data_IF_293052766733
#
_entry.id   IF_293052766733
#
_cell.length_a   1.000
_cell.length_b   1.000
_cell.length_c   1.000
_cell.angle_alpha   90.00
_cell.angle_beta   90.00
_cell.angle_gamma   90.00
#
_symmetry.space_group_name_H-M   'P 1'
#
loop_
_entity.id
_entity.type
_entity.pdbx_description
1 polymer ?
#
# COMPACT_ATOMS: atom_id res chain seq x y z
N UNK A 1 19.80 -72.73 -11.82
CA UNK A 1 20.27 -71.73 -12.71
C UNK A 1 19.35 -70.74 -13.57
N UNK A 2 19.18 -69.74 -13.00
CA UNK A 2 18.78 -68.52 -13.79
C UNK A 2 19.22 -66.74 -13.10
N UNK A 3 19.29 -66.43 -14.12
CA UNK A 3 20.44 -65.49 -14.31
C UNK A 3 19.59 -64.13 -13.85
N UNK A 4 20.51 -63.37 -12.89
CA UNK A 4 20.54 -61.89 -13.28
C UNK A 4 20.14 -61.17 -14.22
N UNK A 5 18.98 -60.11 -14.18
CA UNK A 5 19.26 -58.84 -14.83
C UNK A 5 18.63 -57.69 -14.05
N UNK A 6 20.04 -56.57 -14.00
CA UNK A 6 19.60 -55.37 -13.11
C UNK A 6 19.20 -54.68 -14.53
N UNK A 7 17.65 -53.61 -13.64
CA UNK A 7 17.26 -53.23 -14.41
C UNK A 7 17.60 -51.78 -13.69
N UNK A 8 18.55 -51.12 -14.47
CA UNK A 8 18.43 -49.42 -13.50
C UNK A 8 17.34 -48.60 -14.27
N UNK A 9 17.02 -47.88 -13.30
CA UNK A 9 15.71 -46.67 -13.28
C UNK A 9 16.40 -45.61 -13.64
N UNK A 10 16.39 -45.35 -14.88
CA UNK A 10 16.62 -43.99 -15.41
C UNK A 10 15.85 -42.92 -14.99
N UNK A 11 16.62 -41.86 -14.02
CA UNK A 11 15.82 -40.56 -13.78
C UNK A 11 15.34 -39.62 -14.75
N UNK A 12 13.93 -39.84 -14.95
CA UNK A 12 12.91 -39.11 -15.85
C UNK A 12 13.28 -37.57 -15.64
N UNK A 13 14.78 -36.82 -15.87
CA UNK A 13 14.78 -35.43 -16.19
C UNK A 13 12.95 -34.85 -16.73
N UNK A 14 12.20 -34.46 -16.09
CA UNK A 14 11.09 -33.59 -16.47
C UNK A 14 10.86 -32.66 -17.20
N UNK A 15 9.90 -32.32 -18.51
CA UNK A 15 10.12 -31.68 -19.15
C UNK A 15 10.74 -30.47 -18.99
N UNK A 16 11.42 -29.86 -20.08
CA UNK A 16 12.08 -28.32 -20.17
C UNK A 16 11.07 -27.01 -19.73
N UNK A 17 11.29 -26.46 -18.96
CA UNK A 17 10.58 -25.21 -18.35
C UNK A 17 9.91 -24.42 -19.35
N UNK A 18 8.69 -24.21 -20.20
CA UNK A 18 8.79 -23.41 -21.57
C UNK A 18 9.35 -22.08 -20.76
N UNK A 19 10.47 -21.82 -20.87
CA UNK A 19 10.91 -20.03 -20.99
C UNK A 19 9.88 -19.11 -21.70
N UNK A 20 9.73 -18.52 -21.27
CA UNK A 20 8.79 -17.12 -21.62
C UNK A 20 9.82 -16.50 -22.55
N UNK A 21 9.70 -16.10 -23.42
CA UNK A 21 10.40 -15.10 -24.48
C UNK A 21 11.05 -14.02 -24.33
N UNK A 22 12.32 -13.83 -24.25
CA UNK A 22 13.19 -12.70 -23.49
C UNK A 22 12.52 -11.50 -24.62
N UNK A 23 11.68 -10.12 -23.69
CA UNK A 23 11.30 -8.95 -24.19
C UNK A 23 12.40 -8.65 -25.59
N UNK A 24 12.12 -8.31 -27.08
CA UNK A 24 12.86 -6.90 -27.67
C UNK A 24 12.63 -5.67 -27.04
N UNK A 25 14.13 -5.15 -26.64
CA UNK A 25 13.51 -3.76 -25.74
C UNK A 25 14.78 -3.05 -26.92
N UNK A 26 14.59 -1.91 -26.97
CA UNK A 26 15.05 -0.87 -27.62
C UNK A 26 16.60 -0.64 -27.10
N UNK A 27 17.57 -0.34 -28.54
CA UNK A 27 18.47 -0.28 -28.22
C UNK A 27 19.36 0.04 -26.81
N UNK A 28 18.71 1.29 -26.32
CA UNK A 28 19.50 2.06 -25.13
C UNK A 28 19.22 0.98 -24.24
N UNK A 29 18.63 0.32 -23.94
CA UNK A 29 18.07 -0.73 -23.06
C UNK A 29 19.20 -1.73 -22.81
N UNK A 30 18.96 -2.34 -24.60
CA UNK A 30 20.10 -3.65 -24.66
C UNK A 30 21.16 -3.51 -24.39
N UNK A 31 21.92 -2.19 -25.05
CA UNK A 31 23.55 -2.20 -24.63
C UNK A 31 23.42 -1.73 -23.40
N UNK A 32 23.08 -1.37 -22.66
CA UNK A 32 23.84 -0.78 -21.27
C UNK A 32 22.95 -2.22 -20.26
N UNK A 33 21.77 -3.32 -20.48
CA UNK A 33 21.42 -3.92 -19.62
C UNK A 33 20.79 -5.41 -20.29
N UNK A 34 21.26 -6.39 -20.26
CA UNK A 34 21.10 -7.90 -20.05
C UNK A 34 19.85 -8.50 -19.33
N UNK A 35 18.89 -7.93 -20.32
CA UNK A 35 16.97 -8.53 -20.22
C UNK A 35 17.62 -9.73 -19.77
N UNK A 36 16.54 -10.75 -18.87
CA UNK A 36 16.69 -12.06 -18.52
C UNK A 36 15.26 -12.24 -18.52
N UNK A 37 14.96 -13.20 -17.47
CA UNK A 37 13.53 -14.07 -17.67
C UNK A 37 12.36 -12.75 -16.55
N UNK A 38 11.09 -13.02 -17.23
CA UNK A 38 10.30 -12.33 -16.60
C UNK A 38 10.16 -12.83 -15.15
N UNK A 39 10.02 -11.58 -14.43
CA UNK A 39 9.91 -12.21 -12.35
C UNK A 39 8.67 -11.95 -12.33
N UNK A 40 7.68 -11.04 -13.24
CA UNK A 40 6.29 -11.03 -12.48
C UNK A 40 5.32 -10.65 -14.01
N UNK A 41 4.38 -10.66 -13.88
CA UNK A 41 3.47 -10.13 -15.09
C UNK A 41 2.43 -9.39 -14.67
N UNK A 42 1.91 -8.29 -14.84
CA UNK A 42 0.32 -6.96 -14.86
C UNK A 42 -0.59 -7.30 -15.79
N UNK A 43 -1.56 -6.57 -15.67
CA UNK A 43 -2.68 -6.08 -16.56
C UNK A 43 -1.69 -5.20 -17.50
N UNK A 44 -0.98 -3.87 -16.82
CA UNK A 44 -0.91 -2.87 -17.40
C UNK A 44 0.82 -3.26 -17.78
N UNK A 45 1.85 -3.77 -16.90
CA UNK A 45 3.21 -4.21 -17.27
C UNK A 45 3.54 -5.66 -16.89
N UNK A 46 4.92 -5.64 -17.54
CA UNK A 46 5.37 -6.94 -16.99
C UNK A 46 7.08 -6.64 -16.27
N UNK A 47 7.77 -7.46 -15.95
CA UNK A 47 8.40 -6.92 -14.95
C UNK A 47 9.49 -8.36 -15.34
N UNK A 48 10.79 -7.56 -15.36
CA UNK A 48 11.99 -8.31 -15.96
C UNK A 48 13.18 -8.49 -15.12
N UNK A 49 14.04 -9.83 -14.97
CA UNK A 49 15.61 -9.39 -14.43
C UNK A 49 16.33 -8.74 -15.19
N UNK A 50 17.06 -7.72 -15.76
CA UNK A 50 18.09 -7.22 -15.70
C UNK A 50 19.22 -6.81 -15.12
N UNK A 51 20.39 -6.85 -16.00
CA UNK A 51 21.79 -7.42 -15.43
C UNK A 51 22.59 -5.84 -15.97
N UNK A 52 23.04 -5.09 -15.07
CA UNK A 52 23.73 -3.62 -15.80
C UNK A 52 24.82 -4.26 -16.47
N UNK A 53 25.95 -3.93 -18.04
CA UNK A 53 26.98 -5.05 -18.68
C UNK A 53 28.09 -4.45 -17.84
N UNK A 54 27.73 -2.98 -17.34
CA UNK A 54 29.67 -2.91 -16.65
C UNK A 54 29.54 -2.86 -15.41
N UNK A 55 28.67 -2.77 -14.52
CA UNK A 55 29.03 -3.51 -13.09
C UNK A 55 28.09 -4.96 -12.51
N UNK A 56 28.03 -5.85 -13.55
CA UNK A 56 26.96 -7.11 -13.30
C UNK A 56 25.89 -7.10 -11.95
N UNK A 57 25.40 -5.34 -11.85
CA UNK A 57 24.50 -5.24 -11.09
C UNK A 57 23.42 -5.86 -11.37
N UNK A 58 22.38 -6.29 -10.66
CA UNK A 58 20.69 -7.07 -10.81
C UNK A 58 20.02 -5.52 -10.35
N UNK A 59 18.78 -5.66 -11.38
CA UNK A 59 18.26 -5.04 -11.33
C UNK A 59 16.73 -5.52 -12.22
N UNK A 60 15.73 -5.16 -11.84
CA UNK A 60 14.22 -4.42 -12.08
C UNK A 60 13.81 -3.83 -13.31
N UNK A 61 13.29 -4.70 -14.60
CA UNK A 61 12.82 -4.18 -15.55
C UNK A 61 11.74 -3.82 -15.81
N UNK A 62 10.98 -2.76 -15.45
CA UNK A 62 9.39 -2.51 -15.60
C UNK A 62 8.92 -2.13 -16.64
N UNK A 63 8.27 -2.49 -17.69
CA UNK A 63 7.54 -2.02 -19.19
C UNK A 63 6.73 -2.17 -19.12
N UNK A 64 6.37 -0.92 -19.09
CA UNK A 64 4.66 -0.74 -18.99
C UNK A 64 4.17 -0.11 -20.50
N UNK A 65 2.75 -1.05 -20.89
CA UNK A 65 2.44 -1.13 -22.13
C UNK A 65 0.96 -0.02 -22.31
N UNK A 66 1.52 1.28 -22.70
CA UNK A 66 1.10 2.67 -23.39
C UNK A 66 -0.71 2.57 -23.43
N UNK A 67 -0.98 1.67 -24.62
CA UNK A 67 -1.55 1.28 -25.07
C UNK A 67 -3.06 0.77 -24.42
N UNK A 68 -2.44 -0.17 -23.33
CA UNK A 68 -3.41 -0.47 -22.29
C UNK A 68 -3.89 0.39 -21.08
N UNK A 69 -2.52 1.59 -21.20
CA UNK A 69 -3.02 2.41 -20.12
C UNK A 69 -4.24 3.52 -20.45
N UNK A 70 -4.58 3.58 -21.82
CA UNK A 70 -5.47 4.49 -22.21
C UNK A 70 -6.79 5.12 -21.16
N UNK A 71 -5.98 7.05 -21.30
CA UNK A 71 -7.07 7.31 -20.47
C UNK A 71 -6.52 7.37 -18.74
N UNK A 72 -5.34 6.77 -18.38
CA UNK A 72 -4.32 6.42 -17.49
C UNK A 72 -3.17 7.48 -17.56
N UNK A 73 -3.08 8.04 -18.57
CA UNK A 73 -1.46 8.95 -19.07
C UNK A 73 -1.21 9.20 -18.07
N UNK A 74 -2.26 10.31 -17.14
CA UNK A 74 -1.84 11.48 -16.53
C UNK A 74 -0.93 10.17 -15.13
N UNK A 75 -1.57 9.19 -14.52
CA UNK A 75 -1.26 8.43 -13.37
C UNK A 75 0.22 7.87 -13.94
N UNK A 76 0.38 7.17 -14.79
CA UNK A 76 1.68 6.99 -15.18
C UNK A 76 2.60 7.86 -15.08
N UNK A 77 2.29 9.06 -15.67
CA UNK A 77 3.23 10.66 -15.83
C UNK A 77 3.78 11.11 -14.19
N UNK A 78 2.46 10.57 -13.36
CA UNK A 78 2.71 11.06 -11.85
C UNK A 78 4.01 10.21 -10.87
N UNK A 79 3.55 8.88 -11.04
CA UNK A 79 4.73 8.01 -10.71
C UNK A 79 5.94 7.72 -11.23
N UNK A 80 6.35 8.50 -12.50
CA UNK A 80 7.32 8.94 -12.87
C UNK A 80 8.19 9.89 -12.18
N UNK A 81 7.28 11.02 -11.65
CA UNK A 81 7.52 12.43 -11.78
C UNK A 81 8.18 12.57 -10.13
N UNK A 82 7.72 11.32 -9.46
CA UNK A 82 7.39 11.10 -8.33
C UNK A 82 8.68 10.52 -7.92
N UNK A 83 8.73 9.40 -8.71
CA UNK A 83 10.17 8.43 -9.22
C UNK A 83 11.34 9.05 -9.04
N UNK A 84 11.55 9.95 -9.99
CA UNK A 84 12.63 10.61 -10.39
C UNK A 84 13.19 11.58 -9.19
N UNK A 85 11.99 12.14 -8.01
CA UNK A 85 12.55 12.94 -6.90
C UNK A 85 13.06 11.97 -5.75
N UNK A 86 12.43 11.05 -5.82
CA UNK A 86 12.68 10.34 -4.59
C UNK A 86 13.80 9.67 -4.24
N UNK A 87 14.39 10.06 -3.41
CA UNK A 87 15.97 8.89 -3.25
C UNK A 87 15.86 9.07 -1.52
N UNK A 88 15.78 8.27 -1.34
CA UNK A 88 15.82 6.99 0.29
C UNK A 88 16.42 5.97 0.50
N UNK A 89 16.98 5.51 1.66
CA UNK A 89 17.19 4.21 2.09
C UNK A 89 16.27 2.96 1.81
N UNK A 90 15.12 3.37 2.62
CA UNK A 90 14.07 2.60 2.59
C UNK A 90 12.42 2.35 1.40
N UNK A 91 13.50 3.09 0.62
CA UNK A 91 12.38 3.14 -0.97
C UNK A 91 13.20 2.69 -2.48
N UNK A 92 12.40 2.34 -2.36
CA UNK A 92 12.50 1.22 -4.23
C UNK A 92 12.79 2.41 -5.27
N UNK A 93 14.18 2.57 -5.43
CA UNK A 93 15.24 3.38 -6.56
C UNK A 93 14.14 3.54 -7.78
N UNK A 94 14.08 4.10 -8.56
CA UNK A 94 14.34 4.56 -10.21
C UNK A 94 15.57 4.68 -10.00
N UNK A 95 16.49 3.55 -10.85
CA UNK A 95 17.74 3.98 -11.50
C UNK A 95 18.04 4.68 -12.56
N UNK A 96 16.66 4.11 -14.02
CA UNK A 96 17.15 4.77 -14.69
C UNK A 96 15.48 4.36 -15.59
N UNK A 97 15.07 5.35 -16.85
CA UNK A 97 13.42 5.55 -17.48
C UNK A 97 13.71 5.83 -18.71
N UNK A 98 13.22 5.08 -19.52
CA UNK A 98 13.17 5.51 -20.90
C UNK A 98 11.69 5.24 -21.34
N UNK A 99 11.53 6.20 -21.98
CA UNK A 99 9.95 6.70 -22.68
C UNK A 99 10.00 6.04 -24.32
N UNK A 100 9.02 5.84 -24.67
CA UNK A 100 9.33 5.11 -25.92
C UNK A 100 7.58 5.58 -26.66
N UNK A 101 7.01 5.58 -28.01
CA UNK A 101 6.18 5.66 -28.26
C UNK A 101 4.94 5.04 -27.34
N UNK A 102 5.18 3.73 -27.79
CA UNK A 102 3.96 2.36 -27.35
C UNK A 102 4.06 1.85 -25.76
N UNK A 103 5.49 2.15 -25.41
CA UNK A 103 5.98 1.47 -23.79
C UNK A 103 6.73 2.43 -23.20
N UNK A 104 6.94 2.12 -21.93
CA UNK A 104 7.45 3.11 -21.09
C UNK A 104 8.33 2.01 -19.86
N UNK A 105 10.11 2.00 -20.08
CA UNK A 105 10.35 1.40 -19.69
C UNK A 105 11.18 1.46 -18.01
N UNK A 106 10.75 1.20 -17.28
CA UNK A 106 11.55 1.88 -15.90
C UNK A 106 12.67 0.45 -14.86
N UNK A 107 14.02 0.73 -15.12
CA UNK A 107 14.81 -0.15 -14.30
C UNK A 107 15.00 0.87 -13.08
N UNK A 108 14.65 -0.54 -12.23
CA UNK A 108 13.99 -0.21 -10.75
C UNK A 108 15.23 -0.88 -10.18
N UNK A 109 15.51 -1.00 -8.58
CA UNK A 109 16.28 -1.61 -7.53
C UNK A 109 15.36 -3.07 -7.37
N UNK A 110 16.29 -3.58 -7.87
CA UNK A 110 16.10 -5.26 -7.58
C UNK A 110 16.02 -5.64 -6.18
N UNK A 111 15.13 -5.71 -5.06
CA UNK A 111 15.22 -6.24 -3.53
C UNK A 111 14.42 -7.79 -3.67
N UNK A 112 15.54 -8.30 -3.16
CA UNK A 112 15.53 -9.96 -3.47
C UNK A 112 14.67 -10.78 -2.09
N UNK A 113 14.73 -10.13 -1.02
CA UNK A 113 14.54 -10.44 0.06
C UNK A 113 12.58 -10.96 0.16
N UNK A 114 11.84 -10.58 -0.21
CA UNK A 114 10.40 -11.48 -0.47
C UNK A 114 9.77 -9.51 -0.07
N UNK A 115 8.48 -10.02 0.05
CA UNK A 115 7.51 -9.02 0.79
C UNK A 115 7.96 -9.13 2.80
N UNK A 116 7.12 -8.33 3.39
CA UNK A 116 6.88 -8.15 4.65
C UNK A 116 7.10 -9.75 5.21
N UNK A 117 5.77 -10.42 5.09
CA UNK A 117 4.86 -11.28 5.49
C UNK A 117 6.19 -12.73 4.93
N UNK A 118 6.85 -12.72 4.14
CA UNK A 118 7.87 -13.54 4.16
C UNK A 118 9.15 -13.61 4.93
N UNK A 119 9.54 -12.20 5.50
CA UNK A 119 10.62 -11.69 6.35
C UNK A 119 9.86 -12.46 7.59
N UNK A 120 8.76 -12.49 8.10
CA UNK A 120 8.17 -12.86 9.85
C UNK A 120 7.50 -14.62 9.57
N UNK A 121 7.51 -14.94 8.12
CA UNK A 121 7.72 -16.73 8.40
C UNK A 121 8.60 -17.17 8.06
N UNK A 122 10.09 -16.40 7.33
CA UNK A 122 11.07 -17.02 7.30
C UNK A 122 11.89 -17.05 8.86
N UNK A 123 11.54 -16.10 9.39
CA UNK A 123 12.28 -15.59 11.06
C UNK A 123 12.14 -16.93 12.01
N UNK A 124 13.19 -17.64 12.76
CA UNK A 124 12.89 -18.77 13.62
C UNK A 124 12.14 -17.98 14.71
N UNK A 125 12.79 -16.77 15.06
CA UNK A 125 12.79 -16.19 16.80
C UNK A 125 12.32 -14.30 15.92
N UNK A 126 10.99 -14.06 15.98
CA UNK A 126 10.39 -12.77 15.80
C UNK A 126 9.70 -12.25 17.45
N UNK A 127 9.89 -11.03 17.31
CA UNK A 127 9.97 -10.18 18.75
C UNK A 127 8.82 -9.02 17.85
N UNK A 128 9.16 -8.07 19.43
CA UNK A 128 8.56 -6.61 19.10
C UNK A 128 9.65 -5.82 18.66
N UNK A 129 11.06 -6.68 18.56
CA UNK A 129 12.34 -5.27 18.10
C UNK A 129 12.38 -5.25 16.93
N UNK A 130 12.07 -6.86 15.88
CA UNK A 130 12.08 -6.90 14.90
C UNK A 130 10.48 -6.46 14.04
N UNK A 131 9.75 -5.91 15.09
CA UNK A 131 8.45 -5.14 14.28
C UNK A 131 8.66 -4.12 14.50
N UNK A 132 9.12 -3.66 15.73
CA UNK A 132 9.65 -1.63 15.34
C UNK A 132 10.79 -1.64 14.75
N UNK A 133 11.71 -2.30 14.53
CA UNK A 133 12.96 -1.98 13.63
C UNK A 133 12.20 -2.01 11.88
N UNK A 134 10.87 -2.71 11.35
CA UNK A 134 10.12 -2.76 10.31
C UNK A 134 9.42 -1.55 10.71
N UNK A 135 8.84 -1.08 11.46
CA UNK A 135 7.84 0.21 11.61
C UNK A 135 9.14 1.12 11.46
N UNK A 136 10.15 1.20 12.01
CA UNK A 136 11.19 2.50 11.72
C UNK A 136 11.69 2.71 10.60
N UNK A 137 11.50 1.49 9.70
CA UNK A 137 12.35 1.97 8.38
C UNK A 137 11.04 2.03 7.69
N UNK A 138 9.46 1.79 7.46
CA UNK A 138 8.69 2.57 6.88
C UNK A 138 8.46 3.64 7.48
N UNK A 139 8.32 4.24 8.60
CA UNK A 139 8.19 5.82 9.30
C UNK A 139 9.00 6.24 8.81
N UNK A 140 10.11 6.39 8.33
CA UNK A 140 11.36 6.96 8.03
C UNK A 140 10.89 7.61 6.54
N UNK A 141 10.58 6.17 5.86
CA UNK A 141 10.15 6.53 4.20
C UNK A 141 9.18 7.18 4.08
N UNK A 142 8.27 7.34 5.08
CA UNK A 142 6.89 8.16 4.86
C UNK A 142 6.93 9.32 5.40
N UNK A 143 7.98 9.74 6.30
CA UNK A 143 8.67 11.08 6.47
C UNK A 143 9.07 11.62 5.49
N UNK A 144 9.73 10.73 5.23
CA UNK A 144 11.30 11.35 3.87
C UNK A 144 9.91 12.00 2.63
N UNK A 145 8.94 11.08 2.03
CA UNK A 145 8.28 11.53 1.31
C UNK A 145 7.01 12.40 1.96
N UNK A 146 6.96 12.49 2.78
CA UNK A 146 5.50 13.84 3.83
C UNK A 146 6.34 15.34 3.74
N UNK A 147 7.94 15.15 4.06
CA UNK A 147 8.80 16.44 3.72
C UNK A 147 8.46 16.65 2.19
N UNK A 148 8.64 15.82 1.20
CA UNK A 148 8.17 16.67 -0.07
C UNK A 148 6.86 16.94 -0.62
N UNK A 149 5.86 16.86 0.47
CA UNK A 149 4.04 16.44 0.30
C UNK A 149 3.86 15.50 -0.53
N UNK A 150 4.61 14.80 -0.63
CA UNK A 150 3.75 13.69 -1.29
C UNK A 150 3.46 12.13 -0.29
N UNK A 151 1.89 11.89 -0.94
CA UNK A 151 1.26 11.09 -0.11
C UNK A 151 1.44 9.77 -1.02
N UNK A 152 1.63 8.57 0.00
CA UNK A 152 1.56 7.00 -1.32
C UNK A 152 0.52 6.58 -1.33
N UNK A 153 -0.76 6.38 -0.22
CA UNK A 153 -1.90 6.07 -0.56
C UNK A 153 -2.26 4.70 -1.10
N UNK A 154 -1.28 3.68 -0.63
CA UNK A 154 -1.23 2.28 -1.22
C UNK A 154 -0.18 1.54 -0.51
N UNK A 155 0.10 2.11 1.08
CA UNK A 155 1.08 1.43 1.98
C UNK A 155 0.43 -0.20 2.23
N UNK A 156 0.57 -1.01 2.40
CA UNK A 156 0.45 -2.57 2.35
C UNK A 156 1.63 -3.47 2.71
N UNK A 157 1.63 -4.77 2.82
CA UNK A 157 2.80 -5.42 3.15
C UNK A 157 3.04 -5.92 1.48
N UNK A 158 2.33 -6.29 0.71
CA UNK A 158 3.17 -6.16 -0.58
C UNK A 158 3.99 -5.41 -1.11
N UNK A 159 3.62 -4.22 -0.74
CA UNK A 159 4.29 -3.23 -0.95
C UNK A 159 5.75 -2.77 -0.33
N UNK A 160 6.19 -3.77 0.73
CA UNK A 160 7.42 -3.88 1.43
C UNK A 160 8.25 -4.76 1.28
N UNK A 161 9.17 -4.35 0.96
CA UNK A 161 10.10 -5.31 0.23
C UNK A 161 11.29 -5.19 1.62
N UNK A 162 11.76 -6.41 1.53
CA UNK A 162 12.74 -6.80 2.04
C UNK A 162 13.84 -6.89 1.96
N UNK A 163 14.96 -5.92 2.06
CA UNK A 163 16.48 -6.03 1.81
C UNK A 163 17.25 -6.74 2.68
N UNK A 164 18.19 -7.58 2.11
CA UNK A 164 19.20 -8.44 2.74
C UNK A 164 20.52 -7.58 2.94
N UNK A 165 21.33 -6.77 3.99
CA UNK A 165 22.52 -6.42 3.93
C UNK A 165 23.62 -7.45 4.02
N UNK A 166 24.48 -7.56 3.64
CA UNK A 166 25.60 -8.25 3.63
C UNK A 166 26.51 -8.26 4.86
N UNK A 167 25.93 -7.75 6.01
CA UNK A 167 26.06 -8.03 6.95
C UNK A 167 25.37 -8.92 7.86
N UNK A 168 24.43 -9.60 6.58
CA UNK A 168 23.03 -10.57 7.49
C UNK A 168 22.30 -9.46 8.07
N UNK A 169 21.95 -8.39 8.05
CA UNK A 169 21.06 -7.43 8.56
C UNK A 169 19.67 -7.30 7.45
N UNK A 170 18.76 -6.98 8.10
CA UNK A 170 17.81 -6.65 7.34
C UNK A 170 16.85 -5.42 7.08
N UNK A 171 16.17 -4.72 6.14
CA UNK A 171 15.79 -3.41 6.13
C UNK A 171 14.17 -3.65 5.68
N UNK A 172 13.31 -2.59 5.53
CA UNK A 172 12.13 -2.74 4.42
C UNK A 172 12.53 -1.17 3.67
N UNK A 173 12.08 -1.58 2.53
CA UNK A 173 11.94 -0.74 1.25
C UNK A 173 10.85 -0.81 0.92
N UNK A 174 9.67 0.56 1.03
CA UNK A 174 8.73 0.46 0.12
C UNK A 174 8.61 0.92 -1.34
N UNK A 175 8.08 0.27 -2.04
CA UNK A 175 7.46 0.56 -3.56
C UNK A 175 6.33 0.62 -3.86
N UNK A 176 6.14 0.41 -5.39
CA UNK A 176 5.19 0.90 -5.88
C UNK A 176 4.14 2.35 -5.76
N UNK A 177 4.93 3.13 -6.40
CA UNK A 177 4.66 4.89 -6.07
C UNK A 177 2.90 4.70 -7.37
N UNK A 178 2.33 3.93 -8.01
CA UNK A 178 1.33 4.05 -8.82
C UNK A 178 0.09 4.63 -8.64
N UNK A 179 0.03 4.68 -7.22
CA UNK A 179 -1.44 5.98 -6.46
C UNK A 179 -0.74 6.99 -5.74
N UNK A 180 0.40 7.11 -5.54
CA UNK A 180 1.42 8.36 -5.35
C UNK A 180 0.96 9.98 -5.79
N UNK A 181 1.02 10.37 -4.91
CA UNK A 181 0.42 12.12 -5.66
C UNK A 181 0.86 13.27 -4.48
N UNK A 182 1.84 14.21 -5.03
CA UNK A 182 2.02 15.66 -4.37
C UNK A 182 0.61 16.27 -3.80
N UNK A 183 0.61 16.50 -2.78
CA UNK A 183 -0.60 16.85 -1.63
C UNK A 183 -0.67 18.53 -1.84
N UNK A 184 -0.78 19.54 -3.03
CA UNK A 184 -1.28 20.64 -2.82
C UNK A 184 -2.51 20.96 -2.41
N UNK A 185 -3.85 20.48 -1.84
CA UNK A 185 -4.86 20.65 -0.95
C UNK A 185 -5.23 19.34 -1.01
N UNK A 186 -6.96 19.27 -0.37
CA UNK A 186 -7.36 17.88 0.24
C UNK A 186 -7.73 16.96 -1.50
N UNK A 187 -7.48 15.92 -1.16
CA UNK A 187 -7.43 14.95 -2.44
C UNK A 187 -8.95 13.93 -1.73
N UNK A 188 -10.21 13.69 -2.58
CA UNK A 188 -11.27 13.04 -2.86
C UNK A 188 -11.57 12.21 -3.38
N UNK A 189 -10.44 11.34 -3.74
CA UNK A 189 -10.45 10.05 -4.85
C UNK A 189 -10.28 8.78 -4.18
N UNK A 190 -11.30 8.06 -3.81
CA UNK A 190 -11.36 7.10 -3.06
C UNK A 190 -10.78 6.05 -3.89
N UNK A 191 -9.41 5.47 -3.10
CA UNK A 191 -8.47 4.44 -3.59
C UNK A 191 -7.62 3.44 -2.57
N UNK A 192 -6.73 2.50 -3.18
CA UNK A 192 -5.93 2.16 -2.10
C UNK A 192 -6.71 1.08 -1.64
N UNK A 193 -6.06 -0.28 -1.00
CA UNK A 193 -6.42 -1.48 -0.55
C UNK A 193 -7.61 -2.00 0.80
N UNK A 194 -8.52 -1.77 0.47
CA UNK A 194 -10.02 -1.75 1.38
C UNK A 194 -9.56 -2.24 2.93
N UNK A 195 -8.47 -3.32 3.44
CA UNK A 195 -8.27 -3.53 4.97
C UNK A 195 -7.23 -2.12 5.34
N UNK A 196 -6.44 -1.28 4.36
CA UNK A 196 -5.36 -0.31 5.48
C UNK A 196 -6.09 1.14 4.71
N UNK A 197 -7.21 1.28 4.06
CA UNK A 197 -7.58 2.84 4.12
C UNK A 197 -8.07 3.29 4.84
N UNK A 198 -7.60 4.67 5.03
CA UNK A 198 -7.94 5.46 6.59
C UNK A 198 -9.17 5.93 6.24
N UNK A 199 -10.37 6.27 7.21
CA UNK A 199 -11.63 6.91 7.37
C UNK A 199 -11.56 7.92 6.94
N UNK A 200 -10.90 8.83 6.63
CA UNK A 200 -11.21 10.09 5.91
C UNK A 200 -11.40 9.76 4.25
N UNK A 201 -10.59 9.01 3.87
CA UNK A 201 -10.53 8.37 2.11
C UNK A 201 -12.16 7.56 2.13
N UNK A 202 -12.67 6.56 3.14
CA UNK A 202 -13.94 6.65 2.65
C UNK A 202 -15.36 7.21 3.11
N UNK A 203 -15.28 7.77 3.85
CA UNK A 203 -15.99 8.98 4.09
C UNK A 203 -16.51 10.83 3.29
N UNK A 204 -15.10 10.34 2.41
CA UNK A 204 -14.93 11.18 1.15
C UNK A 204 -14.77 12.38 2.01
N UNK A 205 -14.64 13.08 2.92
CA UNK A 205 -14.30 14.18 3.65
C UNK A 205 -13.01 15.13 3.26
N UNK A 206 -12.44 14.65 2.08
CA UNK A 206 -10.78 15.44 1.87
C UNK A 206 -10.21 14.73 2.73
N UNK A 207 -8.75 13.99 1.93
CA UNK A 207 -7.72 13.83 3.02
C UNK A 207 -6.02 14.61 2.32
N UNK A 208 -5.27 14.25 3.07
CA UNK A 208 -3.91 14.21 3.34
C UNK A 208 -3.18 13.31 3.45
N UNK A 209 -1.68 13.84 3.80
CA UNK A 209 -0.77 13.18 4.18
C UNK A 209 -0.82 11.67 4.98
N UNK A 210 -1.37 12.15 6.40
CA UNK A 210 -1.90 10.99 7.64
C UNK A 210 -2.83 9.95 7.08
N UNK A 211 -3.23 9.57 6.27
CA UNK A 211 -3.61 8.27 5.90
C UNK A 211 -2.20 7.55 5.28
N UNK A 212 -1.24 7.60 4.89
CA UNK A 212 -0.08 6.72 5.12
C UNK A 212 -0.12 6.23 6.58
N UNK A 213 -0.28 6.85 7.69
CA UNK A 213 0.00 6.85 8.91
C UNK A 213 -0.79 5.84 9.35
N UNK A 214 -2.10 5.78 9.14
CA UNK A 214 -3.06 4.92 9.22
C UNK A 214 -2.70 3.34 8.94
N UNK A 215 -2.28 3.56 7.25
CA UNK A 215 -1.94 2.10 7.38
C UNK A 215 -0.79 1.87 7.38
N UNK A 216 0.35 2.36 8.22
CA UNK A 216 1.53 1.69 8.99
C UNK A 216 0.74 1.40 10.12
N UNK A 217 -0.07 1.86 11.08
CA UNK A 217 -0.59 1.59 12.14
C UNK A 217 -1.38 0.29 11.80
N UNK A 218 -2.05 0.21 10.97
CA UNK A 218 -3.02 -1.23 10.66
C UNK A 218 -1.34 -2.12 10.57
N UNK A 219 -0.92 -2.23 9.57
CA UNK A 219 0.03 -3.02 9.10
C UNK A 219 1.03 -3.45 10.73
N UNK A 220 1.38 -2.19 11.68
CA UNK A 220 2.08 -2.63 13.08
C UNK A 220 0.95 -3.32 14.12
N UNK A 221 -0.30 -3.12 13.77
CA UNK A 221 -1.01 -4.13 14.38
C UNK A 221 -1.03 -5.67 13.98
N UNK A 222 -0.61 -5.74 12.94
CA UNK A 222 -0.76 -7.17 12.08
C UNK A 222 0.75 -7.89 12.43
N UNK A 223 1.72 -6.85 12.64
CA UNK A 223 2.92 -7.34 12.46
C UNK A 223 3.30 -8.05 14.42
N UNK A 224 2.31 -7.54 15.20
CA UNK A 224 2.43 -7.78 16.55
C UNK A 224 1.17 -9.34 16.84
N UNK A 225 -0.14 -9.53 16.29
CA UNK A 225 -0.67 -10.08 16.30
C UNK A 225 -1.17 -11.12 15.15
N UNK A 226 -0.29 -10.85 13.90
CA UNK A 226 -0.71 -11.56 12.98
C UNK A 226 -2.11 -11.52 11.64
N UNK A 227 -2.79 -10.63 12.15
CA UNK A 227 -4.39 -10.14 11.75
C UNK A 227 -4.62 -8.91 11.74
N UNK A 228 -5.10 -8.16 10.38
CA UNK A 228 -6.11 -6.43 10.97
C UNK A 228 -6.88 -6.58 12.11
N UNK A 229 -6.46 -5.25 12.51
CA UNK A 229 -7.90 -4.29 13.49
C UNK A 229 -9.18 -4.66 12.90
N UNK A 230 -9.35 -4.08 12.18
CA UNK A 230 -10.67 -3.82 11.33
C UNK A 230 -11.02 -5.12 10.30
N UNK A 231 -11.96 -6.19 10.42
CA UNK A 231 -12.65 -7.27 10.09
C UNK A 231 -14.38 -6.89 9.81
N UNK A 232 -14.55 -7.11 8.24
CA UNK A 232 -16.03 -7.50 8.15
C UNK A 232 -15.56 -8.77 8.37
N UNK A 233 -17.24 -9.57 7.95
CA UNK A 233 -17.41 -10.73 7.76
C UNK A 233 -17.11 -11.38 6.15
N UNK A 234 -16.40 -12.80 5.95
CA UNK A 234 -15.65 -13.24 5.10
C UNK A 234 -16.02 -12.26 3.70
N UNK A 235 -17.27 -11.76 3.50
CA UNK A 235 -17.85 -10.98 2.30
C UNK A 235 -18.28 -9.85 2.12
N UNK A 236 -18.31 -9.09 3.31
CA UNK A 236 -19.14 -8.04 3.70
C UNK A 236 -18.24 -6.65 3.54
N UNK A 237 -17.60 -6.06 2.43
CA UNK A 237 -16.96 -5.49 2.83
C UNK A 237 -17.92 -3.51 2.97
N UNK A 238 -18.95 -3.54 3.42
CA UNK A 238 -19.59 -2.35 3.75
C UNK A 238 -19.41 -2.59 5.59
N UNK A 239 -19.84 -3.68 6.13
CA UNK A 239 -19.21 -4.11 7.41
C UNK A 239 -17.61 -3.81 7.80
N UNK A 240 -16.80 -3.85 6.94
CA UNK A 240 -15.01 -3.51 7.15
C UNK A 240 -15.33 -1.64 7.14
N UNK A 241 -15.91 -1.57 6.06
CA UNK A 241 -16.05 0.00 6.43
C UNK A 241 -16.45 1.02 7.30
N UNK A 242 -17.93 0.11 8.05
CA UNK A 242 -18.19 0.89 9.27
C UNK A 242 -17.25 0.65 10.17
N UNK A 243 -16.80 -0.47 10.53
CA UNK A 243 -15.72 -0.75 11.64
C UNK A 243 -14.50 0.40 11.29
N UNK A 244 -14.33 1.01 10.19
CA UNK A 244 -12.54 1.66 9.99
C UNK A 244 -13.76 3.04 10.29
N UNK A 245 -14.68 3.26 10.00
CA UNK A 245 -15.24 5.17 10.26
C UNK A 245 -15.63 4.93 11.76
N UNK A 246 -15.64 3.60 12.17
CA UNK A 246 -15.94 4.20 13.85
C UNK A 246 -14.80 3.85 14.66
N UNK A 247 -14.05 3.54 14.48
CA UNK A 247 -12.34 3.30 14.37
C UNK A 247 -12.32 2.82 16.25
N UNK A 248 -13.37 1.83 16.03
CA UNK A 248 -12.81 1.29 17.36
C UNK A 248 -12.32 -0.01 17.13
N UNK A 249 -10.87 0.36 17.84
CA UNK A 249 -10.05 -0.76 18.14
C UNK A 249 -9.75 -1.22 19.50
N UNK A 250 -9.51 -2.92 19.35
CA UNK A 250 -9.94 -3.83 19.83
C UNK A 250 -8.10 -4.53 20.12
N UNK A 251 -7.72 -4.94 21.04
CA UNK A 251 -6.52 -6.14 21.81
C UNK A 251 -7.10 -7.30 22.36
N UNK A 252 -7.57 -7.88 21.85
CA UNK A 252 -8.23 -9.43 21.85
C UNK A 252 -6.71 -10.49 22.47
N UNK A 253 -7.74 -10.51 23.98
CA UNK A 253 -6.88 -12.33 24.36
C UNK A 253 -7.25 -13.33 23.78
N UNK A 254 -6.18 -14.17 23.79
CA UNK A 254 -4.78 -14.38 24.30
C UNK A 254 -3.78 -13.57 23.32
N UNK A 255 -4.16 -12.93 22.32
CA UNK A 255 -3.27 -12.49 21.57
C UNK A 255 -2.25 -11.45 21.50
N UNK A 256 -2.57 -10.42 22.40
CA UNK A 256 -2.12 -9.06 23.04
C UNK A 256 -2.00 -9.12 24.56
N UNK A 257 -1.95 -10.35 25.02
CA UNK A 257 -1.47 -10.49 26.47
C UNK A 257 0.01 -10.00 26.60
N UNK A 258 1.28 -10.80 25.85
CA UNK A 258 2.47 -10.39 26.03
C UNK A 258 2.85 -9.54 25.08
N UNK A 259 2.26 -8.27 24.53
CA UNK A 259 2.06 -6.99 23.84
C UNK A 259 2.41 -6.03 24.81
N UNK A 260 3.71 -5.18 24.63
CA UNK A 260 3.93 -4.23 25.67
C UNK A 260 2.66 -3.15 25.33
N UNK A 261 2.80 -2.38 26.97
CA UNK A 261 1.43 -1.30 26.54
C UNK A 261 2.05 -0.11 25.93
N UNK A 262 3.35 -0.19 25.52
CA UNK A 262 3.78 0.78 24.57
C UNK A 262 3.81 0.67 23.31
N UNK A 263 3.41 -0.63 22.61
CA UNK A 263 3.36 -1.01 20.87
C UNK A 263 1.61 -0.40 21.12
N UNK A 264 0.84 -0.95 22.09
CA UNK A 264 -0.53 -0.62 22.13
C UNK A 264 -0.82 1.25 22.30
N UNK A 265 -0.44 1.59 23.11
CA UNK A 265 -0.50 3.05 23.29
C UNK A 265 0.12 3.69 21.33
N UNK A 266 1.18 3.30 20.96
CA UNK A 266 1.45 4.02 19.51
C UNK A 266 0.40 3.28 18.35
N UNK A 267 -0.09 1.96 18.66
CA UNK A 267 -0.77 1.89 17.68
C UNK A 267 -2.24 2.58 17.58
N UNK A 268 -2.61 3.01 18.82
CA UNK A 268 -4.04 3.80 19.22
C UNK A 268 -3.79 5.31 18.68
N UNK A 269 -2.33 5.85 19.00
CA UNK A 269 -1.84 7.20 18.30
C UNK A 269 -1.81 6.98 16.87
N UNK A 270 -1.67 6.48 16.16
CA UNK A 270 -1.74 5.85 14.43
C UNK A 270 -2.96 6.19 14.20
N UNK A 271 -3.86 5.25 15.06
CA UNK A 271 -5.65 4.42 14.65
C UNK A 271 -6.10 5.44 14.71
N UNK A 272 -5.92 6.93 15.03
CA UNK A 272 -6.98 8.09 15.45
C UNK A 272 -8.10 8.37 14.02
N UNK A 273 -9.63 8.59 14.39
CA UNK A 273 -9.76 8.63 13.13
C UNK A 273 -10.02 10.05 13.30
N UNK A 274 -9.93 10.63 14.13
CA UNK A 274 -9.21 12.63 14.10
C UNK A 274 -8.17 12.70 13.45
N UNK A 275 -7.59 13.32 11.98
CA UNK A 275 -6.91 13.74 12.02
C UNK A 275 -5.57 14.40 12.31
N UNK A 276 -6.20 14.95 13.02
CA UNK A 276 -5.57 15.98 14.02
C UNK A 276 -5.01 15.77 15.50
N UNK A 277 -5.71 14.78 15.34
CA UNK A 277 -5.10 13.72 17.06
C UNK A 277 -4.13 12.50 16.49
N UNK A 278 -3.92 12.35 14.94
CA UNK A 278 -3.17 11.36 14.47
C UNK A 278 -1.79 11.49 14.36
N UNK A 279 -0.92 10.80 15.14
CA UNK A 279 0.20 10.80 14.68
C UNK A 279 0.87 11.07 13.42
N UNK A 280 2.08 12.01 13.11
CA UNK A 280 2.80 12.40 12.13
C UNK A 280 3.81 11.27 12.05
N UNK A 281 4.19 10.92 11.06
CA UNK A 281 5.74 10.16 10.57
C UNK A 281 7.08 10.31 12.05
N UNK A 282 7.07 11.78 11.98
CA UNK A 282 7.86 12.15 13.18
C UNK A 282 7.43 11.90 15.04
N UNK A 283 6.34 11.85 14.83
CA UNK A 283 6.01 11.27 16.18
C UNK A 283 5.87 10.26 16.44
N UNK A 284 5.62 9.38 15.35
CA UNK A 284 5.95 7.67 15.63
C UNK A 284 7.65 7.62 15.98
N UNK A 285 8.27 7.96 14.87
CA UNK A 285 9.30 7.49 14.84
C UNK A 285 10.10 8.51 16.24
N UNK A 286 9.57 8.90 16.98
CA UNK A 286 9.99 9.64 18.21
C UNK A 286 9.41 9.29 19.95
N UNK A 287 8.44 8.06 19.17
CA UNK A 287 7.97 7.34 20.21
C UNK A 287 9.00 6.28 20.82
N UNK A 288 8.43 5.92 22.19
CA UNK A 288 9.62 4.90 22.56
C UNK A 288 9.77 3.91 22.30
N UNK A 289 8.40 3.20 22.15
CA UNK A 289 8.28 1.58 21.29
C UNK A 289 9.18 1.54 19.94
N UNK A 290 9.46 2.65 19.38
CA UNK A 290 10.42 2.79 18.33
C UNK A 290 11.54 3.66 18.19
N UNK A 291 11.70 4.26 19.68
CA UNK A 291 13.43 4.94 19.65
C UNK A 291 13.67 3.94 20.61
N UNK A 292 13.48 3.07 20.79
CA UNK A 292 14.49 1.64 21.62
C UNK A 292 14.47 1.83 23.05
N UNK A 293 14.18 3.47 23.76
CA UNK A 293 13.74 3.88 24.79
C UNK A 293 13.18 2.94 26.29
N UNK A 294 11.99 2.24 25.38
CA UNK A 294 10.71 1.69 25.96
C UNK A 294 10.72 0.50 25.96
N UNK A 295 11.58 -0.32 25.31
CA UNK A 295 11.80 -1.47 24.75
C UNK A 295 12.63 -2.46 25.90
N UNK A 296 12.08 -3.07 26.97
CA UNK A 296 12.65 -4.18 27.30
C UNK A 296 13.46 -5.12 26.42
N UNK A 297 14.19 -5.77 26.99
CA UNK A 297 15.09 -7.31 26.24
C UNK A 297 13.71 -8.02 26.12
N UNK A 298 12.20 -7.38 25.60
CA UNK A 298 11.16 -8.63 25.57
C UNK A 298 11.81 -9.59 24.70
N UNK A 299 12.24 -10.83 25.44
CA UNK A 299 12.49 -12.14 24.55
C UNK A 299 11.77 -12.99 24.06
N UNK A 300 10.35 -12.77 24.30
CA UNK A 300 9.57 -13.54 24.16
C UNK A 300 8.48 -13.31 22.99
N UNK A 301 9.14 -14.67 22.12
CA UNK A 301 8.91 -14.85 20.68
C UNK A 301 6.92 -14.30 20.43
N UNK A 302 6.77 -13.98 19.47
CA UNK A 302 5.93 -13.54 19.09
C UNK A 302 5.27 -14.36 17.86
N UNK A 303 4.31 -15.20 18.73
CA UNK A 303 3.54 -16.57 17.82
C UNK A 303 2.50 -15.80 16.60
N UNK A 304 3.19 -14.92 15.67
CA UNK A 304 2.37 -14.35 14.48
C UNK A 304 2.28 -15.44 13.33
N UNK A 305 3.57 -16.19 12.74
CA UNK A 305 3.98 -17.04 11.96
C UNK A 305 2.31 -17.66 10.96
N UNK A 306 1.81 -18.50 12.28
CA UNK A 306 0.87 -19.54 11.36
C UNK A 306 -0.85 -18.42 11.27
N UNK A 307 -0.80 -17.27 12.06
CA UNK A 307 -1.82 -16.34 11.91
C UNK A 307 -1.40 -15.64 10.46
N UNK A 308 -0.34 -15.13 10.14
CA UNK A 308 -0.37 -14.22 8.67
C UNK A 308 -0.62 -15.67 7.81
N UNK A 309 0.10 -16.41 7.75
CA UNK A 309 -0.38 -18.02 6.65
C UNK A 309 -1.53 -17.98 6.81
N UNK A 310 -2.41 -17.97 7.53
CA UNK A 310 -4.10 -18.52 7.61
C UNK A 310 -4.84 -17.46 6.92
N UNK A 311 -3.95 -15.64 7.16
CA UNK A 311 -4.69 -14.75 7.07
C UNK A 311 -4.38 -14.14 5.25
N UNK A 312 -3.75 -14.29 5.11
CA UNK A 312 -2.68 -13.37 3.98
C UNK A 312 -2.00 -14.56 3.39
N UNK A 313 -1.72 -15.97 3.36
CA UNK A 313 -0.83 -16.82 2.96
C UNK A 313 -1.36 -17.91 2.14
N UNK A 314 -3.00 -17.83 1.77
CA UNK A 314 -3.75 -18.82 1.55
C UNK A 314 -3.95 -19.34 0.15
N UNK A 315 -3.44 -18.36 -0.66
CA UNK A 315 -3.25 -19.21 -2.31
C UNK A 315 -1.62 -19.47 -2.38
N UNK A 316 -1.59 -20.62 -3.76
CA UNK A 316 -0.87 -20.84 -4.39
C UNK A 316 0.29 -19.44 -4.94
N UNK A 317 0.97 -18.90 -4.14
CA UNK A 317 2.11 -18.42 -5.11
C UNK A 317 2.67 -18.99 -6.16
N UNK A 318 2.12 -18.07 -7.66
CA UNK A 318 2.56 -18.80 -8.41
C UNK A 318 4.17 -19.44 -8.40
N UNK A 319 4.45 -20.35 -9.03
CA UNK A 319 5.76 -20.63 -8.85
C UNK A 319 7.66 -20.22 -9.62
N UNK A 320 6.64 -19.10 -10.31
CA UNK A 320 7.51 -18.34 -10.88
C UNK A 320 7.83 -16.54 -10.44
N UNK A 321 6.83 -16.27 -9.41
CA UNK A 321 7.24 -15.10 -9.04
C UNK A 321 8.84 -15.00 -8.13
N UNK A 322 9.57 -13.92 -8.51
CA UNK A 322 10.88 -14.16 -7.80
C UNK A 322 10.42 -13.12 -6.49
N UNK A 323 11.15 -13.42 -5.19
CA UNK A 323 10.71 -12.45 -4.31
C UNK A 323 10.79 -11.05 -4.58
N UNK A 324 9.77 -10.19 -4.12
CA UNK A 324 9.92 -8.60 -4.19
C UNK A 324 9.18 -7.95 -5.56
N UNK A 325 9.09 -8.84 -6.01
CA UNK A 325 8.58 -8.58 -7.72
C UNK A 325 6.94 -8.20 -8.17
N UNK A 326 6.54 -8.65 -7.16
CA UNK A 326 4.47 -8.22 -6.87
C UNK A 326 4.82 -7.00 -6.68
N UNK A 327 5.24 -6.10 -5.78
CA UNK A 327 5.51 -4.82 -6.36
C UNK A 327 5.17 -3.85 -7.05
N UNK A 328 6.08 -4.52 -8.37
CA UNK A 328 6.31 -4.23 -9.41
C UNK A 328 5.60 -4.72 -10.59
N UNK A 329 4.43 -5.23 -10.59
CA UNK A 329 3.46 -5.98 -11.21
C UNK A 329 1.89 -5.45 -10.50
N UNK A 330 1.49 -4.93 -9.27
CA UNK A 330 0.23 -4.85 -8.89
C UNK A 330 -0.58 -4.12 -9.96
N UNK A 331 -1.56 -4.24 -10.63
CA UNK A 331 -2.78 -4.03 -11.21
C UNK A 331 -3.43 -2.97 -10.13
N UNK A 332 -3.41 -1.58 -10.17
CA UNK A 332 -4.25 -0.87 -9.82
C UNK A 332 -5.65 -0.74 -9.58
N UNK A 333 -6.32 -1.96 -9.56
CA UNK A 333 -7.84 -1.51 -8.96
C UNK A 333 -8.22 -0.43 -8.10
N UNK A 334 -8.44 1.09 -9.47
CA UNK A 334 -8.09 2.54 -9.17
C UNK A 334 -9.54 2.76 -8.34
N UNK A 335 -10.39 2.02 -7.94
CA UNK A 335 -11.96 2.44 -7.43
C UNK A 335 -12.08 1.42 -6.29
N UNK A 336 -12.12 2.18 -5.26
CA UNK A 336 -13.04 1.55 -4.21
C UNK A 336 -14.37 1.81 -4.14
N UNK A 337 -15.20 0.47 -5.07
CA UNK A 337 -16.79 0.30 -4.94
C UNK A 337 -17.77 -0.03 -3.90
N UNK A 338 -18.06 1.44 -3.09
CA UNK A 338 -18.74 0.99 -2.27
C UNK A 338 -20.42 0.95 -2.83
N UNK A 339 -21.56 0.32 -2.18
CA UNK A 339 -22.85 0.63 -2.84
C UNK A 339 -23.46 1.84 -2.77
N UNK A 340 -23.76 2.30 -3.87
CA UNK A 340 -24.68 3.50 -3.84
C UNK A 340 -24.04 4.93 -4.16
N UNK A 341 -22.49 4.47 -3.91
CA UNK A 341 -21.60 5.74 -4.85
C UNK A 341 -21.81 6.14 -6.27
N UNK A 342 -22.38 7.29 -6.75
CA UNK A 342 -22.58 7.73 -7.72
C UNK A 342 -21.40 7.94 -8.57
N UNK A 343 -21.23 7.48 -9.80
CA UNK A 343 -20.06 7.86 -10.66
C UNK A 343 -20.14 9.24 -10.94
N UNK A 344 -19.96 10.28 -9.89
CA UNK A 344 -20.34 11.99 -10.49
C UNK A 344 -18.91 12.72 -10.58
N UNK A 345 -17.97 12.25 -11.12
CA UNK A 345 -16.67 12.76 -11.60
C UNK A 345 -17.11 13.57 -12.96
N UNK A 346 -17.37 14.76 -13.07
CA UNK A 346 -17.42 15.60 -14.30
C UNK A 346 -17.62 16.87 -14.32
N UNK A 347 -18.29 17.53 -12.76
CA UNK A 347 -18.83 18.63 -12.97
C UNK A 347 -18.42 19.42 -11.89
N UNK A 348 -18.04 20.57 -11.82
CA UNK A 348 -17.60 21.45 -10.37
C UNK A 348 -18.67 22.55 -10.23
N UNK A 349 -20.28 22.55 -10.66
CA UNK A 349 -21.20 22.80 -10.54
C UNK A 349 -22.10 22.21 -9.24
N UNK A 350 -21.60 21.28 -8.49
CA UNK A 350 -23.00 20.36 -7.87
C UNK A 350 -22.28 20.45 -6.00
N UNK A 351 -21.14 21.15 -5.90
CA UNK A 351 -20.65 21.16 -4.36
C UNK A 351 -21.99 21.86 -3.35
N UNK A 352 -22.81 22.32 -3.69
CA UNK A 352 -23.76 22.91 -3.07
C UNK A 352 -24.62 22.18 -2.63
N UNK A 353 -24.98 21.05 -3.45
CA UNK A 353 -26.35 20.32 -3.55
C UNK A 353 -25.72 19.02 -2.03
N UNK A 354 -24.57 19.31 -1.96
CA UNK A 354 -24.41 17.55 -0.85
C UNK A 354 -24.06 18.46 0.68
N UNK A 355 -23.73 20.08 0.81
CA UNK A 355 -24.10 20.70 1.80
C UNK A 355 -25.06 20.58 2.69
N UNK A 356 -26.27 20.11 1.86
CA UNK A 356 -27.59 20.39 1.85
C UNK A 356 -27.82 19.22 2.46
N UNK A 357 -27.40 17.93 2.21
CA UNK A 357 -27.99 16.67 2.56
C UNK A 357 -27.02 15.94 3.83
N UNK A 358 -25.84 16.46 4.19
CA UNK A 358 -24.96 16.87 5.52
C UNK A 358 -25.46 17.26 6.65
N UNK A 359 -26.35 18.71 6.27
CA UNK A 359 -27.15 18.94 7.24
C UNK A 359 -28.71 18.34 7.72
N UNK A 360 -29.11 17.71 6.91
CA UNK A 360 -29.62 16.78 6.74
C UNK A 360 -30.25 15.51 7.66
N UNK A 361 -28.65 14.46 7.56
CA UNK A 361 -28.44 13.79 8.37
C UNK A 361 -28.09 14.27 10.28
N UNK A 362 -27.80 15.45 10.30
CA UNK A 362 -26.94 15.84 11.74
C UNK A 362 -28.56 16.45 12.08
N UNK A 363 -29.30 16.74 11.34
CA UNK A 363 -30.91 16.96 11.94
C UNK A 363 -31.48 15.57 12.97
N UNK A 364 -31.11 14.67 12.04
CA UNK A 364 -31.76 13.25 12.90
C UNK A 364 -31.42 13.03 14.08
N UNK A 365 -30.38 13.85 14.45
CA UNK A 365 -29.99 13.45 15.93
C UNK A 365 -29.92 14.37 16.91
N UNK A 366 -30.94 15.09 16.87
CA UNK A 366 -31.59 15.77 18.15
C UNK A 366 -30.75 17.08 18.61
N UNK A 367 -29.52 17.31 18.34
CA UNK A 367 -28.99 18.91 18.95
C UNK A 367 -29.53 20.20 18.24
N UNK A 368 -30.63 20.43 19.17
CA UNK A 368 -31.51 21.58 19.19
C UNK A 368 -30.26 22.90 19.36
N UNK A 369 -30.30 24.29 18.50
CA UNK A 369 -30.45 25.46 19.51
C UNK A 369 -28.66 26.62 18.87
N UNK A 370 -28.29 26.12 17.78
CA UNK A 370 -27.30 27.06 16.79
C UNK A 370 -27.46 27.05 15.47
N UNK A 371 -28.33 25.95 14.94
CA UNK A 371 -28.33 25.61 13.08
C UNK A 371 -29.55 26.68 12.70
N UNK A 372 -30.29 27.18 13.61
CA UNK A 372 -31.67 27.60 13.26
C UNK A 372 -31.51 29.11 11.90
N UNK A 373 -30.72 30.21 12.46
CA UNK A 373 -30.43 31.20 12.28
C UNK A 373 -29.72 30.74 10.75
N UNK A 374 -29.11 29.76 10.51
CA UNK A 374 -28.33 29.20 9.16
C UNK A 374 -28.98 29.10 7.73
N UNK A 375 -30.24 28.39 8.07
CA UNK A 375 -31.33 27.58 7.63
C UNK A 375 -32.12 28.24 6.81
N UNK A 376 -32.47 29.89 7.84
CA UNK A 376 -33.10 30.43 7.40
C UNK A 376 -32.63 31.54 6.41
N UNK A 377 -31.14 31.86 6.23
CA UNK A 377 -30.64 32.45 5.05
C UNK A 377 -30.49 31.64 3.59
N UNK A 378 -30.18 30.29 3.91
CA UNK A 378 -30.43 29.35 2.89
C UNK A 378 -31.41 28.71 2.14
N UNK A 379 -32.66 29.00 3.25
CA UNK A 379 -33.91 28.86 2.50
C UNK A 379 -34.55 29.98 1.32
N UNK A 380 -34.19 31.39 2.04
CA UNK A 380 -34.65 32.51 1.51
C UNK A 380 -33.52 32.66 0.28
N UNK A 381 -32.51 32.38 0.18
CA UNK A 381 -31.55 32.59 -1.49
C UNK A 381 -32.41 31.43 -1.86
N UNK A 382 -32.65 30.07 -1.74
CA UNK A 382 -33.25 29.18 -2.64
C UNK A 382 -34.40 29.63 -3.35
N UNK A 383 -35.55 30.01 -2.72
CA UNK A 383 -36.77 30.68 -2.86
C UNK A 383 -36.50 31.88 -4.18
N UNK A 384 -35.59 32.70 -3.78
CA UNK A 384 -34.94 33.98 -4.75
C UNK A 384 -34.55 33.26 -6.08
N UNK A 385 -33.84 32.48 -5.84
CA UNK A 385 -33.06 31.71 -6.95
C UNK A 385 -34.27 30.48 -8.06
N UNK A 386 -35.13 30.50 -7.36
CA UNK A 386 -36.47 29.95 -8.11
C UNK A 386 -37.38 30.65 -8.96
N UNK A 387 -37.71 31.82 -8.28
CA UNK A 387 -37.83 33.21 -8.81
C UNK A 387 -37.39 33.52 -9.98
N UNK A 388 -35.58 33.34 -9.94
CA UNK A 388 -35.22 34.17 -11.48
C UNK A 388 -35.20 33.05 -12.48
N UNK A 389 -35.33 31.75 -12.26
CA UNK A 389 -35.37 30.80 -12.55
C UNK A 389 -36.80 30.37 -13.54
N UNK A 390 -37.36 31.12 -13.10
CA UNK A 390 -39.19 30.87 -14.09
C UNK A 390 -39.26 31.42 -14.67
N UNK A 391 -38.45 32.91 -14.32
CA UNK A 391 -38.76 34.50 -15.58
C UNK A 391 -37.66 34.36 -16.54
N UNK A 392 -37.14 33.81 -17.08
CA UNK A 392 -36.01 33.23 -18.16
C UNK A 392 -36.55 32.40 -19.14
#
# INVERSE_FOLDING_TARGET
VASTKVCSLDEEEGPPLEETPIPIVPSSISDRYKVGRMIGDGNFAVVHECVEHSTGRAYALKIINKGKCRGKEHMIQNEVAILRRVKHPNIVLLIEEMDTYSELYLVMELVKGGDLFDAITSTNRYTERDASGMLYNLANAIKYLHSLNIVHRDIKPENLLVYEHQDGSTSLKLGDFGLATVVDGPLYTVCGTPTYVAPEIIAETGYGLKVDIWAAGVITYILLCGFPPFRGSTDDQEALFDQILLGQLEFPLPYWDNVSDSAKELIVSMLQVEVDQRYTALQVLEHPWVTNDGLSENEHQLSVAGKIKKHFNTGPKPSNNTPGVSVMTLDHDFSIQRSGSLDFYQNPGMFWIRMCMICFNIMATGIFDVLFLQCTACVTILLLMRFNLVQK
#
